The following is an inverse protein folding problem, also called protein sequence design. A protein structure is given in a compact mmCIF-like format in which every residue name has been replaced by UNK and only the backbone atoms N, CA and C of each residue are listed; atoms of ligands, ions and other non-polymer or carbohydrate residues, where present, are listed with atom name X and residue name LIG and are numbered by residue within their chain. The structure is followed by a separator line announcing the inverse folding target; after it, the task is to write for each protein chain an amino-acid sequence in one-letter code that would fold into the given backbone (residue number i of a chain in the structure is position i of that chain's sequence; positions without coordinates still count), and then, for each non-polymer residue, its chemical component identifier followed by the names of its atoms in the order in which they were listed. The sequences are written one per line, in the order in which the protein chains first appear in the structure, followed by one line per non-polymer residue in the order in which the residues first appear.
data_IF_176845662531
#
_entry.id   IF_176845662531
#
_cell.length_a   1.000
_cell.length_b   1.000
_cell.length_c   1.000
_cell.angle_alpha   90.00
_cell.angle_beta   90.00
_cell.angle_gamma   90.00
#
_symmetry.space_group_name_H-M   'P 1'
#
loop_
_entity.id
_entity.type
_entity.pdbx_description
1 polymer ?
#
# COMPACT_ATOMS: atom_id res chain seq x y z
N UNK A 1 -20.63 -102.49 25.36
CA UNK A 1 -19.47 -101.56 25.30
C UNK A 1 -20.06 -100.87 23.75
N UNK A 2 -20.40 -99.99 23.31
CA UNK A 2 -21.19 -99.06 23.88
C UNK A 2 -21.73 -98.13 22.53
N UNK A 3 -22.96 -97.72 23.43
CA UNK A 3 -23.37 -96.26 23.50
C UNK A 3 -24.17 -95.74 21.79
N UNK A 4 -25.04 -95.44 21.14
CA UNK A 4 -25.90 -94.43 20.78
C UNK A 4 -25.13 -93.10 20.20
N UNK A 5 -25.13 -92.50 19.32
CA UNK A 5 -25.59 -91.36 19.26
C UNK A 5 -26.35 -91.00 18.13
N UNK A 6 -27.90 -90.30 18.31
CA UNK A 6 -28.32 -89.87 17.72
C UNK A 6 -28.46 -88.49 17.19
N UNK A 7 -27.67 -88.13 16.28
CA UNK A 7 -27.78 -87.02 15.97
C UNK A 7 -28.70 -86.33 14.94
N UNK A 8 -30.10 -85.43 15.55
CA UNK A 8 -30.71 -84.55 15.43
C UNK A 8 -30.47 -83.72 14.17
N UNK A 9 -30.62 -83.99 12.83
CA UNK A 9 -30.76 -82.71 11.78
C UNK A 9 -31.67 -81.83 12.05
N UNK A 10 -31.66 -80.53 12.92
CA UNK A 10 -32.25 -79.39 12.43
C UNK A 10 -32.54 -79.49 11.29
N UNK A 11 -34.06 -79.56 11.20
CA UNK A 11 -34.51 -79.46 9.96
C UNK A 11 -34.25 -77.90 9.92
N UNK A 12 -34.07 -77.09 9.53
CA UNK A 12 -34.52 -75.16 8.98
C UNK A 12 -35.29 -75.40 7.92
N UNK A 13 -36.52 -75.79 8.13
CA UNK A 13 -37.74 -75.87 7.34
C UNK A 13 -37.49 -74.78 6.41
N UNK A 14 -37.39 -74.77 5.34
CA UNK A 14 -37.59 -73.71 3.69
C UNK A 14 -38.38 -72.90 3.95
N UNK A 15 -38.84 -71.64 4.52
CA UNK A 15 -40.30 -71.47 3.99
C UNK A 15 -40.94 -71.02 3.40
N UNK A 16 -40.67 -71.60 1.83
CA UNK A 16 -40.93 -71.60 0.99
C UNK A 16 -41.70 -72.69 0.51
N UNK A 17 -41.50 -73.88 1.67
CA UNK A 17 -42.03 -75.20 0.69
C UNK A 17 -43.63 -75.37 1.54
N UNK A 18 -44.28 -74.24 2.17
CA UNK A 18 -45.47 -73.78 2.47
C UNK A 18 -46.44 -72.99 1.90
N UNK A 19 -45.74 -72.18 1.33
CA UNK A 19 -46.37 -71.24 0.48
C UNK A 19 -47.09 -71.90 -1.29
N UNK A 20 -48.66 -71.18 -1.21
CA UNK A 20 -48.79 -71.66 -2.36
C UNK A 20 -48.41 -71.34 -4.08
N UNK A 21 -48.60 -71.88 -5.02
CA UNK A 21 -47.82 -71.71 -6.28
C UNK A 21 -47.86 -70.45 -6.14
N UNK A 22 -48.77 -69.65 -6.34
CA UNK A 22 -49.01 -68.07 -6.71
C UNK A 22 -48.07 -67.50 -5.72
N UNK A 23 -48.39 -67.90 -4.37
CA UNK A 23 -47.22 -66.89 -3.37
C UNK A 23 -46.15 -66.94 -3.80
N UNK A 24 -45.40 -68.05 -4.54
CA UNK A 24 -44.64 -68.31 -4.29
C UNK A 24 -44.00 -67.62 -6.28
N UNK A 25 -44.35 -67.27 -7.02
CA UNK A 25 -44.85 -66.91 -8.22
C UNK A 25 -44.39 -65.39 -7.72
N UNK A 26 -45.32 -64.88 -6.95
CA UNK A 26 -45.37 -63.37 -6.16
C UNK A 26 -43.88 -63.22 -6.14
N UNK A 27 -43.49 -63.73 -5.11
CA UNK A 27 -42.48 -63.33 -4.36
C UNK A 27 -40.99 -63.41 -5.24
N UNK A 28 -40.82 -64.83 -6.65
CA UNK A 28 -40.17 -64.37 -7.62
C UNK A 28 -40.28 -63.33 -8.65
N UNK A 29 -41.37 -62.60 -8.92
CA UNK A 29 -42.04 -61.62 -9.30
C UNK A 29 -41.24 -60.14 -8.89
N UNK A 30 -42.05 -60.50 -7.66
CA UNK A 30 -41.44 -58.98 -6.88
C UNK A 30 -39.76 -58.98 -6.59
N UNK A 31 -39.15 -60.29 -6.30
CA UNK A 31 -37.66 -60.24 -6.70
C UNK A 31 -37.11 -59.68 -7.49
N UNK A 32 -37.63 -60.20 -8.50
CA UNK A 32 -37.07 -59.89 -9.67
C UNK A 32 -37.46 -58.06 -10.29
N UNK A 33 -38.63 -57.64 -9.99
CA UNK A 33 -38.70 -56.50 -10.19
C UNK A 33 -38.18 -55.24 -9.58
N UNK A 34 -37.35 -55.72 -8.02
CA UNK A 34 -36.79 -55.03 -7.47
C UNK A 34 -35.50 -55.06 -7.87
N UNK A 35 -34.92 -56.06 -8.60
CA UNK A 35 -33.40 -56.25 -9.58
C UNK A 35 -33.42 -55.33 -10.47
N UNK A 36 -34.69 -54.87 -11.15
CA UNK A 36 -34.76 -54.31 -11.70
C UNK A 36 -35.18 -52.56 -11.88
N UNK A 37 -35.73 -51.99 -10.85
CA UNK A 37 -35.68 -50.94 -10.19
C UNK A 37 -34.23 -50.69 -9.31
N UNK A 38 -33.32 -51.90 -8.72
CA UNK A 38 -32.46 -50.94 -8.10
C UNK A 38 -31.52 -50.99 -9.56
N UNK A 39 -31.72 -51.63 -10.75
CA UNK A 39 -30.42 -51.59 -11.66
C UNK A 39 -30.90 -50.33 -12.59
N UNK A 40 -31.98 -49.81 -12.81
CA UNK A 40 -32.92 -48.79 -13.10
C UNK A 40 -32.04 -47.55 -12.44
N UNK A 41 -32.19 -47.67 -11.08
CA UNK A 41 -31.87 -46.71 -9.69
C UNK A 41 -30.55 -46.14 -10.18
N UNK A 42 -29.56 -47.51 -10.63
CA UNK A 42 -27.87 -47.17 -10.33
C UNK A 42 -27.81 -46.24 -12.02
N UNK A 43 -28.49 -46.91 -13.43
CA UNK A 43 -27.73 -46.10 -14.37
C UNK A 43 -28.95 -44.90 -14.59
N UNK A 44 -29.51 -44.59 -13.57
CA UNK A 44 -30.62 -43.12 -13.00
C UNK A 44 -29.67 -42.17 -12.27
N UNK A 45 -28.76 -42.90 -11.37
CA UNK A 45 -27.51 -42.31 -10.64
C UNK A 45 -26.84 -41.52 -11.14
N UNK A 46 -26.10 -42.32 -12.47
CA UNK A 46 -24.86 -41.92 -12.79
C UNK A 46 -25.51 -41.51 -14.20
N UNK A 47 -26.42 -41.23 -14.37
CA UNK A 47 -27.02 -39.93 -15.89
C UNK A 47 -26.80 -38.99 -14.87
N UNK A 48 -27.72 -39.20 -13.87
CA UNK A 48 -28.24 -37.77 -12.66
C UNK A 48 -26.58 -36.86 -12.38
N UNK A 49 -25.52 -37.69 -11.79
CA UNK A 49 -24.18 -36.96 -11.54
C UNK A 49 -24.03 -36.22 -13.23
N UNK A 50 -23.68 -37.17 -14.35
CA UNK A 50 -23.01 -36.98 -15.73
C UNK A 50 -23.81 -35.45 -16.05
N UNK A 51 -25.11 -35.54 -15.41
CA UNK A 51 -26.24 -34.35 -15.73
C UNK A 51 -25.43 -32.84 -14.93
N UNK A 52 -25.45 -33.21 -13.42
CA UNK A 52 -24.84 -32.26 -12.67
C UNK A 52 -23.41 -31.43 -13.14
N UNK A 53 -22.55 -32.79 -13.06
CA UNK A 53 -21.44 -32.23 -13.50
C UNK A 53 -21.20 -30.88 -14.71
N UNK A 54 -22.16 -31.31 -15.67
CA UNK A 54 -22.10 -30.68 -17.15
C UNK A 54 -23.09 -29.58 -17.08
N UNK A 55 -23.66 -29.31 -15.67
CA UNK A 55 -24.54 -27.75 -15.31
C UNK A 55 -23.02 -26.41 -15.37
N UNK A 56 -23.09 -25.63 -16.28
CA UNK A 56 -22.23 -24.52 -15.97
C UNK A 56 -22.21 -23.89 -14.16
N UNK A 57 -23.32 -23.88 -13.66
CA UNK A 57 -23.34 -23.37 -12.11
C UNK A 57 -21.98 -24.40 -11.52
N UNK A 58 -21.96 -25.91 -11.40
CA UNK A 58 -20.98 -26.51 -10.82
C UNK A 58 -19.86 -26.21 -11.04
N UNK A 59 -19.55 -25.51 -12.38
CA UNK A 59 -17.66 -24.93 -11.82
C UNK A 59 -18.00 -23.34 -11.22
N UNK A 60 -18.88 -22.99 -10.90
CA UNK A 60 -19.06 -21.57 -10.64
C UNK A 60 -18.89 -21.90 -9.01
N UNK A 61 -20.35 -22.79 -8.51
CA UNK A 61 -19.74 -23.36 -7.14
C UNK A 61 -18.91 -23.83 -6.87
N UNK A 62 -17.94 -24.30 -7.62
CA UNK A 62 -16.54 -24.98 -6.86
C UNK A 62 -15.89 -23.37 -7.17
N UNK A 63 -16.11 -22.54 -8.21
CA UNK A 63 -15.02 -21.28 -7.70
C UNK A 63 -15.50 -20.53 -6.39
N UNK A 64 -16.90 -20.73 -6.12
CA UNK A 64 -17.59 -19.72 -4.62
C UNK A 64 -16.57 -20.57 -3.46
N UNK A 65 -16.62 -22.13 -3.69
CA UNK A 65 -16.16 -22.76 -2.87
C UNK A 65 -14.77 -22.35 -2.56
N UNK A 66 -13.62 -22.25 -3.88
CA UNK A 66 -12.41 -21.76 -3.26
C UNK A 66 -12.27 -20.41 -2.73
N UNK A 67 -13.39 -19.30 -3.11
CA UNK A 67 -12.94 -18.20 -2.76
C UNK A 67 -13.51 -18.13 -1.21
N UNK A 68 -14.53 -18.84 -0.74
CA UNK A 68 -15.00 -18.93 0.60
C UNK A 68 -13.56 -19.42 1.83
N UNK A 69 -12.56 -20.69 1.00
CA UNK A 69 -11.54 -20.91 1.66
C UNK A 69 -10.34 -20.00 1.48
N UNK A 70 -10.57 -18.97 0.84
CA UNK A 70 -9.51 -17.86 0.66
C UNK A 70 -8.48 -18.58 0.19
N UNK A 71 -8.83 -19.54 -1.15
CA UNK A 71 -8.07 -20.01 -2.05
C UNK A 71 -7.89 -19.37 -3.38
N UNK A 72 -7.84 -17.70 -3.53
CA UNK A 72 -8.01 -16.61 -4.67
C UNK A 72 -6.72 -15.98 -5.42
N UNK A 73 -5.35 -17.25 -4.67
CA UNK A 73 -4.33 -16.58 -5.58
C UNK A 73 -3.79 -17.60 -6.91
N UNK A 74 -4.28 -18.93 -7.27
CA UNK A 74 -4.35 -19.24 -8.87
C UNK A 74 -5.46 -18.34 -9.88
N UNK A 75 -6.88 -17.67 -9.74
CA UNK A 75 -7.55 -17.01 -10.00
C UNK A 75 -6.70 -15.98 -10.54
N UNK A 76 -5.99 -15.48 -9.68
CA UNK A 76 -5.14 -14.13 -10.15
C UNK A 76 -4.28 -13.55 -10.81
N UNK A 77 -3.58 -14.87 -11.01
CA UNK A 77 -2.22 -15.35 -11.77
C UNK A 77 -3.27 -15.21 -13.22
N UNK A 78 -4.39 -16.07 -13.25
CA UNK A 78 -4.90 -16.60 -14.58
C UNK A 78 -5.56 -14.97 -15.09
N UNK A 79 -5.82 -13.83 -13.74
CA UNK A 79 -6.75 -12.93 -14.82
C UNK A 79 -5.92 -11.88 -15.22
N UNK A 80 -4.15 -11.76 -15.17
CA UNK A 80 -3.68 -11.16 -15.87
C UNK A 80 -3.16 -9.90 -14.87
N UNK A 81 -4.50 -9.87 -13.28
CA UNK A 81 -4.03 -8.56 -12.52
C UNK A 81 -3.14 -8.50 -11.76
N UNK A 82 -1.64 -9.04 -11.71
CA UNK A 82 -0.42 -9.06 -10.96
C UNK A 82 -0.17 -7.99 -11.68
N UNK A 83 0.05 -6.85 -10.79
CA UNK A 83 0.94 -5.42 -11.69
C UNK A 83 2.55 -5.70 -11.10
N UNK A 84 3.72 -5.14 -11.59
CA UNK A 84 5.21 -4.75 -11.35
C UNK A 84 5.44 -4.85 -10.04
N UNK A 85 4.50 -3.72 -9.27
CA UNK A 85 5.23 -4.04 -7.62
C UNK A 85 4.29 -4.56 -6.83
N UNK A 86 3.03 -5.41 -7.12
CA UNK A 86 2.75 -6.60 -6.01
C UNK A 86 2.94 -7.80 -6.37
N UNK A 87 2.84 -8.46 -5.07
CA UNK A 87 3.20 -10.18 -4.75
C UNK A 87 1.81 -10.88 -5.26
N UNK A 88 1.64 -11.91 -5.35
CA UNK A 88 0.76 -12.93 -5.41
C UNK A 88 -0.37 -12.58 -4.26
N UNK A 89 0.71 -12.82 -3.08
CA UNK A 89 0.11 -12.47 -1.62
C UNK A 89 0.02 -11.07 -1.38
N UNK A 90 0.31 -10.10 -1.95
CA UNK A 90 -0.32 -8.97 -1.66
C UNK A 90 -1.91 -8.80 -2.20
N UNK A 91 -2.11 -9.04 -3.21
CA UNK A 91 -3.18 -9.56 -4.58
C UNK A 91 -4.18 -9.96 -3.66
N UNK A 92 -3.67 -11.32 -3.23
CA UNK A 92 -4.79 -12.79 -2.60
C UNK A 92 -5.22 -12.00 -1.33
N UNK A 93 -3.90 -11.45 -0.41
CA UNK A 93 -4.49 -10.60 0.53
C UNK A 93 -5.84 -9.71 0.55
N UNK A 94 -5.63 -8.42 -0.16
CA UNK A 94 -6.84 -7.67 -0.81
C UNK A 94 -8.17 -8.09 -0.97
N UNK A 95 -8.07 -9.70 -1.71
CA UNK A 95 -9.02 -10.19 -2.12
C UNK A 95 -10.07 -11.02 -0.97
N UNK A 96 -9.00 -11.29 0.05
CA UNK A 96 -9.54 -12.37 1.22
C UNK A 96 -10.24 -11.26 1.96
N UNK A 97 -9.31 -10.41 1.94
CA UNK A 97 -10.28 -8.98 2.94
C UNK A 97 -11.29 -8.30 2.31
N UNK A 98 -11.44 -8.52 1.01
CA UNK A 98 -12.68 -8.11 0.29
C UNK A 98 -13.52 -8.84 0.29
N UNK A 99 -13.87 -10.32 0.48
CA UNK A 99 -14.62 -10.99 0.48
C UNK A 99 -15.16 -11.89 2.19
N UNK A 100 -14.12 -11.36 2.92
CA UNK A 100 -14.28 -11.75 4.65
C UNK A 100 -15.39 -11.10 5.12
N UNK A 101 -16.31 -12.32 5.46
CA UNK A 101 -17.82 -12.09 6.75
C UNK A 101 -18.95 -11.28 5.24
N UNK A 102 -18.52 -11.56 4.25
CA UNK A 102 -19.12 -11.37 3.14
C UNK A 102 -20.15 -12.82 2.47
N UNK A 103 -21.01 -12.97 1.75
CA UNK A 103 -21.92 -13.63 1.50
C UNK A 103 -21.26 -13.89 -0.33
N UNK A 104 -20.58 -14.75 -0.63
CA UNK A 104 -20.15 -14.52 -2.01
C UNK A 104 -21.42 -15.84 -2.82
N UNK A 105 -21.93 -14.78 -3.80
CA UNK A 105 -23.08 -15.44 -4.81
C UNK A 105 -22.52 -15.21 -6.78
N UNK A 106 -23.53 -15.88 -7.14
CA UNK A 106 -23.46 -15.30 -8.36
C UNK A 106 -24.43 -15.43 -9.14
N UNK A 107 -24.83 -14.63 -10.51
CA UNK A 107 -26.10 -14.45 -11.41
C UNK A 107 -25.50 -14.67 -12.53
N UNK A 108 -26.33 -15.05 -13.27
CA UNK A 108 -26.19 -14.97 -14.79
C UNK A 108 -26.22 -13.73 -15.42
N UNK A 109 -24.84 -13.06 -16.13
CA UNK A 109 -24.70 -12.13 -16.79
C UNK A 109 -25.97 -12.16 -17.90
N UNK A 110 -26.71 -11.01 -17.34
CA UNK A 110 -28.02 -10.53 -18.66
C UNK A 110 -27.02 -9.87 -20.04
N UNK A 111 -27.50 -10.09 -20.99
CA UNK A 111 -27.12 -9.61 -22.52
C UNK A 111 -26.05 -11.15 -23.04
N UNK A 112 -24.98 -11.38 -22.19
CA UNK A 112 -23.54 -12.13 -22.54
C UNK A 112 -23.97 -13.65 -21.81
N UNK A 113 -24.90 -14.01 -20.95
CA UNK A 113 -24.72 -15.58 -20.71
C UNK A 113 -25.63 -15.91 -22.43
N UNK A 114 -24.86 -17.01 -22.56
CA UNK A 114 -25.94 -18.28 -23.54
C UNK A 114 -25.21 -19.63 -22.91
N UNK A 115 -26.23 -20.68 -23.15
CA UNK A 115 -25.84 -22.18 -22.66
C UNK A 115 -24.33 -22.37 -23.26
N UNK A 116 -23.48 -22.09 -24.38
CA UNK A 116 -22.55 -22.08 -25.61
C UNK A 116 -21.77 -21.42 -25.16
N UNK A 117 -21.98 -20.41 -24.12
CA UNK A 117 -20.95 -19.28 -23.86
C UNK A 117 -21.62 -18.55 -22.46
N UNK A 118 -21.21 -19.58 -21.54
CA UNK A 118 -21.95 -19.27 -20.25
C UNK A 118 -20.92 -18.08 -19.39
N UNK A 119 -21.83 -17.09 -19.18
CA UNK A 119 -21.18 -15.82 -18.28
C UNK A 119 -21.86 -15.11 -16.97
N UNK A 120 -21.17 -15.04 -16.23
CA UNK A 120 -21.34 -14.80 -14.79
C UNK A 120 -21.05 -13.75 -14.11
N UNK A 121 -21.79 -13.01 -13.48
CA UNK A 121 -21.79 -11.99 -12.41
C UNK A 121 -21.31 -12.84 -11.33
N UNK A 122 -20.31 -12.66 -10.33
CA UNK A 122 -20.03 -12.95 -8.87
C UNK A 122 -19.80 -11.44 -8.33
N UNK A 123 -20.47 -12.08 -6.86
CA UNK A 123 -21.14 -10.98 -5.92
C UNK A 123 -20.61 -11.31 -4.68
N UNK A 124 -20.05 -10.16 -3.84
CA UNK A 124 -19.92 -10.24 -2.63
C UNK A 124 -20.84 -9.03 -2.18
N UNK A 125 -21.82 -9.80 -1.05
CA UNK A 125 -22.86 -9.03 -0.93
C UNK A 125 -24.07 -9.19 -2.01
N UNK A 126 -23.58 -7.26 -2.09
CA UNK A 126 -24.55 -6.51 -3.24
C UNK A 126 -23.77 -6.10 -4.31
N UNK A 127 -21.95 -6.33 -3.87
CA UNK A 127 -21.03 -5.68 -4.63
C UNK A 127 -21.31 -6.71 -6.10
N UNK A 128 -20.89 -5.71 -6.89
CA UNK A 128 -20.52 -6.56 -7.92
C UNK A 128 -18.84 -6.85 -8.50
N UNK A 129 -18.30 -8.32 -8.15
CA UNK A 129 -16.96 -8.46 -7.82
C UNK A 129 -16.52 -8.41 -9.00
N UNK A 130 -16.74 -9.30 -10.03
CA UNK A 130 -16.54 -9.69 -11.16
C UNK A 130 -17.35 -10.17 -12.25
N UNK A 131 -16.91 -10.51 -13.56
CA UNK A 131 -17.30 -11.43 -14.62
C UNK A 131 -16.42 -12.14 -15.05
N UNK A 132 -17.47 -13.62 -14.88
CA UNK A 132 -16.76 -15.29 -14.98
C UNK A 132 -17.25 -15.59 -16.43
N UNK A 133 -16.26 -15.95 -17.36
CA UNK A 133 -16.69 -16.47 -18.52
C UNK A 133 -16.15 -18.41 -18.36
N UNK A 134 -17.06 -18.94 -19.39
CA UNK A 134 -16.32 -20.16 -18.87
C UNK A 134 -16.61 -20.95 -20.42
N UNK A 135 -15.78 -21.84 -20.37
CA UNK A 135 -15.03 -22.43 -22.05
C UNK A 135 -15.57 -24.31 -22.20
N UNK A 136 -16.10 -24.61 -23.02
CA UNK A 136 -16.23 -26.40 -22.84
C UNK A 136 -14.62 -27.07 -22.86
N UNK A 137 -14.93 -27.78 -21.86
CA UNK A 137 -13.68 -28.54 -21.58
C UNK A 137 -13.56 -29.83 -22.06
N UNK A 138 -14.50 -30.96 -22.27
CA UNK A 138 -14.74 -31.70 -22.95
C UNK A 138 -16.46 -32.44 -22.62
N UNK A 139 -17.04 -33.38 -23.39
CA UNK A 139 -17.60 -34.22 -23.04
C UNK A 139 -17.96 -35.24 -21.57
N UNK A 140 -18.68 -35.15 -21.13
CA UNK A 140 -18.65 -36.95 -20.54
C UNK A 140 -19.34 -38.13 -21.28
N UNK A 141 -19.30 -39.00 -20.13
CA UNK A 141 -20.20 -40.51 -20.63
C UNK A 141 -21.38 -40.14 -21.63
N UNK A 142 -22.17 -39.28 -20.71
CA UNK A 142 -23.62 -38.99 -21.61
C UNK A 142 -23.42 -37.77 -22.23
N UNK A 143 -22.23 -37.55 -22.66
CA UNK A 143 -22.51 -36.48 -23.76
C UNK A 143 -22.64 -34.98 -23.11
N UNK A 144 -22.96 -34.58 -22.00
CA UNK A 144 -22.53 -33.53 -21.14
C UNK A 144 -21.45 -32.66 -21.66
N UNK A 145 -21.59 -31.39 -21.24
CA UNK A 145 -20.39 -30.61 -21.48
C UNK A 145 -19.95 -30.12 -20.04
N UNK A 146 -18.65 -30.75 -19.78
CA UNK A 146 -18.19 -30.18 -18.36
C UNK A 146 -17.30 -28.68 -18.90
N UNK A 147 -17.18 -27.92 -18.25
CA UNK A 147 -17.16 -26.56 -18.23
C UNK A 147 -15.97 -26.35 -17.21
N UNK A 148 -15.14 -25.58 -17.74
CA UNK A 148 -14.31 -25.16 -17.26
C UNK A 148 -14.01 -23.51 -17.04
N UNK A 149 -12.97 -23.09 -16.17
CA UNK A 149 -12.92 -21.46 -16.71
C UNK A 149 -12.01 -20.74 -17.35
N UNK A 150 -12.81 -20.00 -18.23
CA UNK A 150 -11.97 -19.39 -19.37
C UNK A 150 -11.34 -18.40 -18.68
N UNK A 151 -12.38 -17.26 -18.39
CA UNK A 151 -11.52 -16.08 -17.74
C UNK A 151 -12.39 -15.49 -16.52
N UNK A 152 -12.02 -14.63 -15.24
CA UNK A 152 -12.31 -13.92 -14.60
C UNK A 152 -11.87 -12.26 -14.71
N UNK A 153 -12.67 -11.52 -14.61
CA UNK A 153 -12.41 -10.01 -15.21
C UNK A 153 -12.89 -9.43 -13.46
N UNK A 154 -12.23 -9.03 -13.01
CA UNK A 154 -12.48 -8.42 -11.69
C UNK A 154 -12.83 -7.26 -11.72
N UNK A 155 -14.05 -6.59 -11.56
CA UNK A 155 -14.68 -5.83 -11.69
C UNK A 155 -13.90 -4.42 -10.14
N UNK A 156 -12.66 -4.49 -9.89
CA UNK A 156 -11.68 -3.81 -9.63
C UNK A 156 -10.68 -2.89 -10.65
N UNK A 157 -11.64 -1.73 -10.92
CA UNK A 157 -10.77 -0.90 -11.67
C UNK A 157 -9.11 -0.83 -11.35
N UNK A 158 -8.21 -1.66 -11.23
CA UNK A 158 -6.83 -1.78 -11.75
C UNK A 158 -6.22 0.23 -11.55
N UNK A 159 -6.98 1.06 -12.24
CA UNK A 159 -7.22 2.56 -12.95
C UNK A 159 -7.78 3.18 -12.08
N UNK A 160 -8.74 2.76 -11.40
CA UNK A 160 -8.90 3.66 -10.10
C UNK A 160 -8.25 4.02 -9.10
N UNK A 161 -8.28 5.61 -9.04
CA UNK A 161 -7.02 6.32 -8.66
C UNK A 161 -7.22 5.84 -6.98
N UNK A 162 -7.69 5.35 -6.56
CA UNK A 162 -8.00 5.08 -4.75
C UNK A 162 -6.91 4.08 -4.06
N UNK A 163 -5.73 4.01 -5.29
CA UNK A 163 -4.48 3.50 -4.80
C UNK A 163 -3.37 4.00 -5.33
N UNK A 164 -3.58 5.00 -6.64
CA UNK A 164 -2.75 5.84 -7.16
C UNK A 164 -1.41 6.17 -6.02
N UNK A 165 0.23 6.23 -6.62
CA UNK A 165 0.59 6.64 -5.58
C UNK A 165 1.55 7.69 -6.03
N UNK A 166 1.80 8.68 -5.43
CA UNK A 166 2.50 9.87 -5.69
C UNK A 166 3.76 9.69 -4.74
N UNK A 167 4.98 9.65 -5.45
CA UNK A 167 6.27 10.04 -4.56
C UNK A 167 7.15 10.77 -5.20
N UNK A 168 7.43 12.28 -4.28
CA UNK A 168 8.27 13.18 -4.29
C UNK A 168 9.31 12.81 -3.81
N UNK A 169 10.83 12.68 -4.56
CA UNK A 169 11.83 12.46 -4.36
C UNK A 169 13.10 13.24 -4.70
N UNK A 170 13.82 13.74 -3.88
CA UNK A 170 14.94 14.32 -4.23
C UNK A 170 15.39 14.01 -5.56
N UNK A 171 16.19 14.66 -6.82
CA UNK A 171 16.41 14.22 -7.81
C UNK A 171 17.39 13.63 -8.02
N UNK A 172 17.12 12.44 -9.06
CA UNK A 172 18.79 11.71 -9.10
C UNK A 172 18.25 10.69 -7.68
N UNK A 173 16.96 10.44 -6.94
CA UNK A 173 16.88 9.39 -6.00
C UNK A 173 16.60 8.41 -7.02
N UNK A 174 17.19 7.16 -6.31
CA UNK A 174 16.19 5.48 -6.30
C UNK A 174 14.99 5.27 -5.83
N UNK A 175 13.88 4.88 -6.36
CA UNK A 175 12.82 4.97 -5.69
C UNK A 175 12.39 2.84 -5.79
N UNK A 176 11.69 2.50 -4.69
CA UNK A 176 11.56 1.06 -4.32
C UNK A 176 10.04 1.27 -3.89
N UNK A 177 8.76 0.16 -4.43
CA UNK A 177 7.54 -0.02 -4.05
C UNK A 177 7.52 -1.42 -3.56
N UNK A 178 6.94 -1.88 -3.05
CA UNK A 178 7.46 -3.39 -2.23
C UNK A 178 8.42 -4.22 -2.32
N UNK A 179 9.85 -3.54 -2.27
CA UNK A 179 11.20 -3.77 -2.59
C UNK A 179 11.49 -4.07 -3.92
N UNK A 180 10.96 -3.20 -4.90
CA UNK A 180 10.80 -3.63 -6.57
C UNK A 180 10.99 -1.99 -6.95
N UNK A 181 12.25 -2.15 -7.31
CA UNK A 181 12.91 -0.91 -7.88
C UNK A 181 11.92 -0.36 -9.05
N UNK A 182 11.62 1.21 -8.71
CA UNK A 182 10.61 2.05 -9.64
C UNK A 182 11.49 2.14 -10.81
N UNK A 183 11.09 2.34 -12.46
CA UNK A 183 12.16 3.22 -13.31
C UNK A 183 11.55 4.43 -13.72
N UNK A 184 12.56 4.94 -13.93
CA UNK A 184 12.20 6.62 -14.70
C UNK A 184 11.08 6.61 -15.41
N UNK A 185 10.43 5.69 -16.40
CA UNK A 185 9.11 5.94 -16.94
C UNK A 185 8.03 6.36 -16.18
N UNK A 186 8.14 6.45 -14.95
CA UNK A 186 6.89 6.68 -13.73
C UNK A 186 7.22 8.01 -13.40
N UNK A 187 8.54 8.81 -13.94
CA UNK A 187 8.39 10.20 -13.52
C UNK A 187 7.74 10.92 -14.34
N UNK A 188 6.50 11.14 -13.85
CA UNK A 188 5.71 12.62 -14.28
C UNK A 188 5.90 13.76 -14.47
N UNK A 189 6.67 14.33 -13.54
CA UNK A 189 7.81 15.78 -13.88
C UNK A 189 8.47 15.49 -12.27
N UNK A 190 8.91 17.19 -12.46
CA UNK A 190 9.63 17.67 -11.60
C UNK A 190 8.65 18.93 -10.57
N UNK A 191 9.25 18.85 -9.31
CA UNK A 191 8.88 20.13 -8.28
C UNK A 191 9.90 20.83 -8.42
N UNK A 192 9.74 22.14 -7.48
CA UNK A 192 10.47 23.11 -6.78
C UNK A 192 10.95 23.04 -5.20
N UNK A 193 12.10 22.93 -4.77
CA UNK A 193 12.40 22.67 -2.95
C UNK A 193 12.03 24.09 -2.63
N UNK A 194 10.83 24.24 -1.93
CA UNK A 194 10.17 25.88 -1.65
C UNK A 194 11.25 26.32 -0.32
N UNK A 195 11.99 25.74 -0.05
CA UNK A 195 12.88 26.27 1.01
C UNK A 195 14.04 26.80 -0.21
N UNK A 196 14.76 26.66 -1.46
CA UNK A 196 15.63 26.64 -1.84
C UNK A 196 15.26 28.23 -3.33
N UNK A 197 13.96 28.12 -2.97
CA UNK A 197 13.88 29.05 -3.95
C UNK A 197 13.99 30.44 -4.28
N UNK A 198 14.95 31.34 -3.38
CA UNK A 198 15.74 32.24 -3.97
C UNK A 198 17.18 32.29 -3.52
N UNK A 199 18.07 30.92 -4.13
CA UNK A 199 19.38 30.38 -4.00
C UNK A 199 20.03 30.47 -5.62
N UNK A 200 18.96 30.25 -6.76
CA UNK A 200 19.47 29.98 -7.96
C UNK A 200 21.03 31.44 -8.35
N UNK A 201 20.77 32.47 -7.72
CA UNK A 201 21.83 33.13 -8.23
C UNK A 201 23.24 32.53 -7.56
N UNK A 202 23.34 31.91 -6.48
CA UNK A 202 24.37 31.14 -6.08
C UNK A 202 24.73 29.54 -6.04
N UNK A 203 24.19 28.95 -6.37
CA UNK A 203 23.50 27.14 -6.65
C UNK A 203 22.30 26.95 -7.71
N UNK A 204 22.98 25.70 -8.85
CA UNK A 204 21.85 25.18 -8.93
C UNK A 204 21.10 24.43 -7.76
N UNK A 205 19.42 25.17 -8.10
CA UNK A 205 18.87 25.11 -7.62
C UNK A 205 18.17 23.89 -7.43
N UNK A 206 18.24 22.89 -5.92
CA UNK A 206 17.79 21.76 -5.98
C UNK A 206 16.03 21.47 -6.41
N UNK A 207 15.68 19.98 -6.97
CA UNK A 207 14.49 19.51 -7.47
C UNK A 207 14.04 18.16 -7.30
N UNK A 208 12.86 17.98 -6.97
CA UNK A 208 12.59 16.84 -6.62
C UNK A 208 11.97 16.47 -8.22
N UNK A 209 12.09 14.86 -8.25
CA UNK A 209 11.07 13.97 -8.90
C UNK A 209 10.05 13.58 -8.89
N UNK A 210 8.61 13.77 -8.99
CA UNK A 210 7.37 13.47 -9.12
C UNK A 210 7.29 11.82 -10.08
N UNK A 211 6.65 10.90 -9.31
CA UNK A 211 6.44 9.34 -9.63
C UNK A 211 5.12 9.42 -9.21
N UNK A 212 4.42 8.62 -10.42
CA UNK A 212 2.77 8.50 -10.25
C UNK A 212 2.67 7.27 -10.96
N UNK A 213 2.52 6.52 -9.38
CA UNK A 213 2.09 5.03 -9.94
C UNK A 213 0.96 4.67 -9.80
N UNK A 214 -0.33 4.25 -10.39
CA UNK A 214 -1.74 3.86 -10.74
C UNK A 214 -1.57 2.42 -10.35
N UNK A 215 -2.58 1.47 -9.87
CA UNK A 215 -3.41 0.05 -10.15
C UNK A 215 -2.55 -0.34 -8.73
N UNK A 216 -2.25 -0.09 -8.08
CA UNK A 216 -2.02 -0.75 -7.02
C UNK A 216 -3.28 -1.59 -6.28
N UNK A 217 -3.30 -2.60 -5.58
CA UNK A 217 -4.51 -3.18 -4.72
C UNK A 217 -4.17 -2.45 -3.59
N UNK A 218 -3.41 -2.61 -2.84
CA UNK A 218 -2.73 -2.11 -1.57
C UNK A 218 -2.29 -0.84 -1.28
N UNK A 219 -2.39 0.02 -0.11
CA UNK A 219 -1.02 1.00 -0.43
C UNK A 219 0.63 0.30 -0.02
N UNK A 220 1.82 0.71 -1.10
CA UNK A 220 2.94 0.05 -1.20
C UNK A 220 3.41 0.44 0.33
N UNK A 221 4.71 -0.29 1.01
CA UNK A 221 6.10 -0.41 1.50
C UNK A 221 6.75 0.84 0.51
N UNK A 222 7.17 1.56 0.74
CA UNK A 222 7.68 3.18 -0.29
C UNK A 222 9.30 3.23 0.60
N UNK A 223 10.04 3.34 0.03
CA UNK A 223 11.67 3.39 0.41
C UNK A 223 12.29 4.22 -0.85
N UNK A 224 13.20 4.60 -0.36
CA UNK A 224 13.97 5.80 -1.35
C UNK A 224 15.54 6.12 -0.58
N UNK A 225 16.31 6.06 -1.57
CA UNK A 225 17.72 5.88 -1.77
C UNK A 225 18.41 6.76 -2.85
N UNK A 226 19.07 7.50 -1.78
CA UNK A 226 20.01 8.89 -2.48
C UNK A 226 21.73 8.14 -1.95
N UNK A 227 22.29 7.94 -3.11
CA UNK A 227 23.78 7.71 -3.60
C UNK A 227 24.08 6.62 -2.15
N UNK A 228 23.22 5.45 -2.60
CA UNK A 228 22.81 3.79 -1.58
C UNK A 228 22.14 4.30 -0.32
N UNK A 229 22.16 5.59 0.61
CA UNK A 229 21.49 5.74 1.53
C UNK A 229 20.35 5.84 1.96
N UNK A 230 19.41 5.40 2.99
CA UNK A 230 18.01 5.57 2.70
C UNK A 230 17.49 6.25 3.10
N UNK A 231 16.64 7.31 2.23
CA UNK A 231 16.12 9.03 2.96
C UNK A 231 14.95 8.48 3.64
N UNK A 232 14.91 9.51 4.50
CA UNK A 232 13.72 9.69 5.70
C UNK A 232 12.55 9.94 4.71
N UNK A 233 11.42 9.18 5.03
CA UNK A 233 9.88 8.98 4.28
C UNK A 233 8.90 9.23 5.08
N UNK A 234 8.30 10.34 4.47
CA UNK A 234 6.56 10.46 5.20
C UNK A 234 5.27 10.57 3.98
N UNK A 235 4.00 10.13 4.31
CA UNK A 235 3.19 10.02 3.93
C UNK A 235 2.25 11.58 4.16
N UNK A 236 1.76 12.23 3.18
CA UNK A 236 1.53 13.54 3.45
C UNK A 236 -0.25 13.10 2.67
N UNK A 237 -0.64 14.90 2.57
CA UNK A 237 -1.64 14.71 2.21
C UNK A 237 -1.87 14.43 -0.05
N UNK A 238 -0.22 14.90 -0.55
CA UNK A 238 -0.64 14.68 -2.05
C UNK A 238 0.39 13.14 -2.55
N UNK A 239 1.35 12.79 -1.02
CA UNK A 239 1.71 11.06 -1.44
C UNK A 239 2.64 11.07 -0.45
N UNK A 240 3.59 10.33 -0.73
CA UNK A 240 4.72 10.28 0.10
C UNK A 240 6.34 11.14 -0.66
N UNK A 241 6.87 11.83 0.62
CA UNK A 241 7.81 13.02 0.48
C UNK A 241 8.67 12.38 1.16
N UNK A 242 10.11 11.59 0.11
CA UNK A 242 10.85 11.72 0.60
C UNK A 242 12.03 12.98 1.01
N UNK A 243 12.79 12.85 1.93
CA UNK A 243 13.78 14.39 2.51
C UNK A 243 14.88 14.17 1.82
N UNK A 244 15.70 14.98 1.60
CA UNK A 244 16.97 15.49 1.21
C UNK A 244 18.00 14.72 2.31
N UNK A 245 19.49 14.07 2.53
CA UNK A 245 20.01 13.64 3.39
C UNK A 245 20.08 14.78 4.40
N UNK A 246 20.81 14.35 5.75
CA UNK A 246 21.57 15.03 6.50
C UNK A 246 22.94 14.88 5.93
N UNK A 247 23.71 15.86 6.85
CA UNK A 247 24.94 15.14 6.75
C UNK A 247 25.85 15.93 7.81
N UNK A 248 25.98 14.59 8.56
CA UNK A 248 26.31 14.80 10.61
C UNK A 248 27.85 15.19 10.27
N UNK A 249 28.76 15.19 9.31
CA UNK A 249 30.42 15.66 8.99
C UNK A 249 30.17 17.01 8.95
N UNK A 250 29.07 17.77 7.77
CA UNK A 250 28.61 18.77 7.72
C UNK A 250 28.49 19.83 8.76
N UNK A 251 27.85 19.30 9.51
CA UNK A 251 26.64 19.79 10.75
C UNK A 251 27.84 20.30 11.61
N UNK A 252 28.76 18.88 11.85
CA UNK A 252 29.71 19.64 13.17
C UNK A 252 30.86 20.13 12.57
N UNK A 253 30.93 20.08 11.33
CA UNK A 253 31.85 21.38 10.54
C UNK A 253 31.67 22.79 10.95
N UNK A 254 30.24 23.09 10.75
CA UNK A 254 29.40 24.22 10.49
C UNK A 254 28.77 24.57 11.68
N UNK A 255 28.54 23.83 12.55
CA UNK A 255 27.93 24.30 13.90
C UNK A 255 28.37 25.23 14.43
N UNK A 256 29.28 25.69 14.79
CA UNK A 256 29.68 26.94 15.62
C UNK A 256 29.42 28.15 14.27
N UNK A 257 29.50 28.41 13.41
CA UNK A 257 29.36 28.95 12.41
C UNK A 257 27.93 29.30 12.34
N UNK A 258 27.16 28.39 12.68
CA UNK A 258 25.34 28.45 12.60
C UNK A 258 24.94 29.29 13.68
N UNK A 259 25.60 28.38 14.91
CA UNK A 259 24.96 29.30 16.06
C UNK A 259 25.86 31.07 16.10
N UNK A 260 26.66 30.77 15.39
CA UNK A 260 27.51 32.20 15.32
C UNK A 260 26.55 33.53 14.88
N UNK A 261 26.09 32.75 13.85
CA UNK A 261 24.68 33.59 12.85
C UNK A 261 23.66 34.18 13.76
N UNK A 262 23.23 32.98 14.33
CA UNK A 262 22.05 32.68 15.58
C UNK A 262 22.52 33.66 16.54
N UNK A 263 23.51 33.99 17.01
CA UNK A 263 23.53 34.81 17.94
C UNK A 263 23.60 36.63 17.69
N UNK A 264 24.70 36.58 16.58
CA UNK A 264 24.30 38.11 15.68
C UNK A 264 22.72 38.54 15.36
N UNK A 265 21.77 37.38 14.71
CA UNK A 265 20.87 37.63 14.58
C UNK A 265 20.14 38.59 16.71
N UNK A 266 20.27 37.47 17.01
CA UNK A 266 19.86 37.82 18.67
C UNK A 266 19.80 38.73 19.36
N UNK A 267 21.57 39.74 18.75
CA UNK A 267 22.38 40.53 19.51
C UNK A 267 22.07 41.77 18.70
N UNK A 268 21.36 41.39 17.72
CA UNK A 268 20.78 42.84 16.43
C UNK A 268 19.74 43.18 16.74
N UNK A 269 18.66 42.24 17.39
CA UNK A 269 17.13 42.32 17.83
C UNK A 269 16.96 42.94 18.95
N UNK A 270 18.41 43.24 19.82
CA UNK A 270 17.88 43.62 20.91
C UNK A 270 18.65 44.70 21.33
N UNK A 271 19.37 45.09 20.26
CA UNK A 271 20.73 46.16 19.62
C UNK A 271 21.75 46.30 20.74
N UNK A 272 22.73 45.00 20.42
CA UNK A 272 23.31 44.75 21.19
C UNK A 272 24.81 44.28 20.17
N UNK A 273 24.07 44.36 18.58
CA UNK A 273 24.84 43.94 17.97
C UNK A 273 24.41 44.72 16.73
N UNK A 274 25.45 44.54 15.77
CA UNK A 274 25.04 45.89 14.11
C UNK A 274 24.98 44.98 13.19
N UNK A 275 23.86 45.83 12.51
CA UNK A 275 23.69 45.03 11.02
C UNK A 275 24.92 45.11 10.19
N UNK A 276 26.05 45.86 10.33
CA UNK A 276 27.00 45.56 9.26
C UNK A 276 27.72 44.20 9.99
N UNK A 277 27.64 43.95 10.76
CA UNK A 277 28.35 42.42 11.55
C UNK A 277 27.32 41.29 11.19
N UNK A 278 26.13 41.84 11.26
CA UNK A 278 25.11 40.57 10.99
C UNK A 278 25.26 40.16 9.56
N UNK A 279 24.99 40.81 8.55
CA UNK A 279 24.80 41.22 7.68
C UNK A 279 26.05 40.88 6.46
N UNK A 280 27.46 41.01 7.39
CA UNK A 280 28.70 40.31 6.68
C UNK A 280 28.70 38.79 6.77
N UNK A 281 27.81 37.92 7.67
CA UNK A 281 27.63 36.68 7.28
C UNK A 281 26.29 36.45 6.51
N UNK A 282 25.37 36.93 5.57
CA UNK A 282 24.43 36.81 4.91
C UNK A 282 24.83 37.60 3.72
N UNK A 283 24.22 37.10 2.43
CA UNK A 283 23.99 37.49 1.12
C UNK A 283 22.32 37.26 0.58
N UNK A 284 22.28 37.78 -0.84
CA UNK A 284 20.93 37.78 -1.14
C UNK A 284 19.66 38.21 -0.30
N UNK A 285 18.43 37.55 -0.14
CA UNK A 285 17.21 37.41 0.31
C UNK A 285 17.74 37.94 1.44
N UNK A 286 18.62 37.05 2.52
CA UNK A 286 18.63 37.01 3.87
C UNK A 286 19.17 38.60 4.64
N UNK A 287 20.46 38.86 3.36
CA UNK A 287 20.48 40.35 3.67
C UNK A 287 19.90 41.46 2.91
N UNK A 288 18.86 41.26 1.77
CA UNK A 288 17.98 42.72 1.64
C UNK A 288 16.82 42.58 3.39
N UNK A 289 16.25 41.00 3.34
CA UNK A 289 15.35 41.00 3.88
C UNK A 289 15.77 41.53 5.22
N UNK A 290 17.06 41.07 6.10
CA UNK A 290 17.45 41.94 7.36
C UNK A 290 17.76 43.70 7.29
N UNK A 291 17.76 44.05 6.24
CA UNK A 291 18.33 45.54 6.14
C UNK A 291 16.90 46.15 6.48
N UNK A 292 16.04 45.57 5.62
CA UNK A 292 14.39 46.22 5.63
C UNK A 292 13.52 45.94 7.01
N UNK A 293 14.71 44.94 8.57
CA UNK A 293 14.03 44.79 9.44
C UNK A 293 14.98 45.72 10.80
N UNK A 294 14.21 46.81 11.53
CA UNK A 294 14.67 47.64 12.06
C UNK A 294 15.13 47.06 13.40
N UNK A 295 16.23 46.82 13.46
CA UNK A 295 16.72 46.38 15.24
C UNK A 295 15.68 47.40 16.48
N UNK A 296 14.80 45.98 17.09
CA UNK A 296 13.93 47.05 17.57
C UNK A 296 13.39 46.12 18.69
N UNK A 297 13.69 46.02 20.12
CA UNK A 297 12.90 45.82 21.13
C UNK A 297 12.66 47.77 21.80
N UNK A 298 11.43 48.58 21.47
CA UNK A 298 11.54 49.84 21.79
C UNK A 298 11.28 49.56 23.27
N UNK A 299 11.10 48.75 24.24
CA UNK A 299 10.95 48.95 25.66
C UNK A 299 12.21 48.52 25.82
N UNK A 300 13.60 48.13 25.49
CA UNK A 300 15.09 48.23 25.90
C UNK A 300 15.77 49.76 25.38
N UNK A 301 14.97 50.79 24.85
CA UNK A 301 15.88 51.96 24.41
C UNK A 301 16.12 52.31 25.83
N UNK A 302 17.50 53.14 26.09
CA UNK A 302 17.71 53.70 27.41
C UNK A 302 18.28 52.82 28.69
N UNK A 303 17.55 51.48 28.42
CA UNK A 303 17.38 50.60 29.89
C UNK A 303 19.23 49.62 29.74
N UNK A 304 19.13 49.98 31.15
CA UNK A 304 20.40 48.88 31.49
C UNK A 304 20.01 47.43 31.51
N UNK A 305 20.56 46.30 30.91
CA UNK A 305 20.27 45.16 31.04
C UNK A 305 21.18 44.33 30.52
N UNK A 306 21.26 42.61 31.17
CA UNK A 306 21.84 41.97 30.56
C UNK A 306 21.27 40.97 29.68
N UNK A 307 22.05 39.59 29.17
CA UNK A 307 21.33 38.84 28.23
C UNK A 307 22.25 37.89 28.25
N UNK A 308 21.21 36.65 27.50
CA UNK A 308 22.21 35.52 27.99
C UNK A 308 21.14 34.27 26.49
N UNK A 309 21.80 33.47 25.83
CA UNK A 309 21.07 32.64 25.13
C UNK A 309 20.99 31.53 26.14
N UNK A 310 20.24 30.68 25.37
CA UNK A 310 19.93 29.50 26.54
C UNK A 310 19.31 28.35 25.01
N UNK A 311 18.81 26.94 25.60
CA UNK A 311 18.02 26.23 24.81
C UNK A 311 18.37 25.96 23.28
N UNK A 312 19.42 26.52 22.77
CA UNK A 312 20.34 26.39 21.35
C UNK A 312 20.14 24.99 21.17
N UNK A 313 19.46 25.04 19.51
CA UNK A 313 18.92 23.46 19.12
C UNK A 313 19.27 23.88 17.53
N UNK A 314 20.28 22.99 16.86
CA UNK A 314 20.56 22.50 15.38
C UNK A 314 19.31 21.75 15.09
N UNK A 315 18.29 21.53 14.16
CA UNK A 315 17.76 20.19 13.69
C UNK A 315 17.69 20.45 12.42
N UNK A 316 16.83 18.87 11.81
CA UNK A 316 16.26 19.38 10.23
C UNK A 316 17.42 19.66 9.31
N UNK A 317 18.76 19.34 9.51
CA UNK A 317 19.99 19.73 8.68
C UNK A 317 19.72 18.65 7.25
N UNK A 318 19.68 19.29 6.36
CA UNK A 318 19.46 18.67 4.80
C UNK A 318 20.05 19.53 4.13
N UNK A 319 21.16 18.62 3.69
CA UNK A 319 22.56 18.71 2.52
C UNK A 319 21.79 18.87 1.01
N UNK A 320 21.56 19.90 0.26
CA UNK A 320 20.94 19.74 -1.51
C UNK A 320 21.94 19.92 -2.02
N UNK A 321 23.07 20.10 -1.31
CA UNK A 321 24.34 19.60 -2.51
C UNK A 321 25.30 20.41 -2.23
N UNK A 322 27.01 20.31 -2.54
CA UNK A 322 27.85 20.44 -1.72
C UNK A 322 28.50 21.50 -1.26
N UNK A 323 27.50 22.66 -1.80
CA UNK A 323 27.30 24.14 -2.01
C UNK A 323 25.96 24.69 -1.47
N UNK A 324 25.14 24.00 -1.13
CA UNK A 324 23.98 24.53 -0.47
C UNK A 324 23.13 23.71 0.86
N UNK A 325 22.92 23.90 1.87
CA UNK A 325 22.38 23.03 2.91
C UNK A 325 21.52 24.00 3.71
N UNK A 326 20.52 23.43 4.12
CA UNK A 326 19.33 24.25 5.44
C UNK A 326 19.35 23.86 6.52
N UNK A 327 19.33 24.36 7.25
CA UNK A 327 19.09 23.76 9.09
C UNK A 327 17.84 24.35 9.64
N UNK A 328 17.10 24.01 11.01
CA UNK A 328 16.83 24.93 11.88
C UNK A 328 17.14 25.47 13.01
N UNK A 329 16.69 26.54 13.68
CA UNK A 329 18.03 26.59 14.47
C UNK A 329 17.09 27.28 15.54
N UNK A 330 16.95 26.69 16.78
CA UNK A 330 15.84 27.09 17.63
C UNK A 330 17.26 27.72 18.87
N UNK A 331 16.47 28.81 19.75
CA UNK A 331 17.08 29.16 20.65
C UNK A 331 15.98 30.08 21.56
N UNK A 332 16.70 30.42 22.91
CA UNK A 332 15.89 31.64 23.99
C UNK A 332 17.11 32.41 23.87
N UNK A 333 16.19 33.75 23.32
CA UNK A 333 17.58 34.93 24.23
C UNK A 333 17.15 35.52 25.17
N UNK A 334 16.92 35.23 26.38
CA UNK A 334 16.83 35.75 27.85
C UNK A 334 17.31 37.08 27.63
N UNK A 335 15.92 38.43 28.23
CA UNK A 335 17.07 39.37 28.13
C UNK A 335 16.16 40.06 29.91
N UNK A 336 17.23 40.16 30.62
CA UNK A 336 16.85 41.18 32.12
C UNK A 336 17.63 42.11 32.87
N UNK A 337 16.46 43.21 33.23
CA UNK A 337 17.09 44.37 33.83
C UNK A 337 16.25 44.64 35.42
N UNK A 338 16.56 45.99 35.94
CA UNK A 338 16.64 45.71 37.35
C UNK A 338 15.01 45.67 37.54
N UNK A 339 13.86 45.74 36.67
CA UNK A 339 12.62 45.64 37.19
C UNK A 339 11.83 44.78 36.69
N UNK A 340 12.56 43.68 35.74
CA UNK A 340 11.98 42.20 34.94
C UNK A 340 12.74 41.76 33.99
N UNK A 341 11.73 40.75 33.06
CA UNK A 341 12.89 39.87 32.20
C UNK A 341 12.11 40.16 30.83
N UNK A 342 12.53 39.59 29.90
CA UNK A 342 11.56 38.71 28.74
C UNK A 342 12.63 37.97 28.36
N UNK A 343 11.70 36.78 27.51
CA UNK A 343 12.45 35.51 27.32
C UNK A 343 11.77 35.83 25.04
N UNK A 344 12.85 35.86 24.40
CA UNK A 344 12.29 35.97 23.01
C UNK A 344 13.11 34.49 22.55
N UNK A 345 11.54 33.26 22.53
CA UNK A 345 11.76 32.10 21.50
C UNK A 345 12.16 32.45 20.32
N UNK A 346 13.23 32.34 19.61
CA UNK A 346 13.38 32.07 18.64
C UNK A 346 13.52 31.15 17.97
N UNK A 347 12.63 30.47 16.19
CA UNK A 347 13.09 29.41 15.69
C UNK A 347 12.74 30.44 14.36
N UNK A 348 14.19 29.51 13.33
CA UNK A 348 14.35 30.32 12.39
C UNK A 348 14.71 28.84 11.40
N UNK A 349 14.65 29.12 10.41
CA UNK A 349 15.02 28.10 9.18
C UNK A 349 16.15 28.51 8.51
N UNK A 350 17.41 28.13 8.36
CA UNK A 350 18.13 28.65 7.40
C UNK A 350 18.30 28.02 6.58
N UNK A 351 19.12 28.57 5.53
CA UNK A 351 19.39 28.48 3.91
C UNK A 351 20.36 29.06 3.45
N UNK A 352 22.04 27.71 3.63
CA UNK A 352 23.62 28.57 3.93
C UNK A 352 23.70 28.20 2.29
N UNK A 353 24.12 28.85 0.81
CA UNK A 353 25.24 28.57 0.42
C UNK A 353 26.76 28.98 0.43
N UNK A 354 27.37 28.10 -0.53
CA UNK A 354 28.84 28.58 -0.26
C UNK A 354 29.01 29.32 -1.55
N UNK A 355 30.12 30.10 -1.07
CA UNK A 355 30.95 31.80 -2.08
C UNK A 355 32.11 31.39 -1.63
N UNK A 356 32.82 31.38 -2.62
CA UNK A 356 34.01 31.90 -2.39
C UNK A 356 34.87 31.08 -0.82
N UNK A 357 34.47 29.70 -1.11
CA UNK A 357 34.83 28.91 -0.35
C UNK A 357 34.56 29.03 1.76
N UNK A 358 33.26 30.09 1.65
CA UNK A 358 32.37 30.37 2.75
C UNK A 358 31.30 30.09 2.93
N UNK A 359 30.46 29.45 3.64
CA UNK A 359 29.24 29.37 4.00
C UNK A 359 28.66 30.61 4.37
N UNK A 360 27.53 31.57 3.60
CA UNK A 360 27.10 32.36 3.72
C UNK A 360 25.08 31.96 4.13
N UNK A 361 24.62 32.81 4.15
CA UNK A 361 23.45 32.86 5.06
C UNK A 361 22.40 33.75 3.39
N UNK A 362 21.96 32.76 2.95
CA UNK A 362 21.50 33.45 1.20
C UNK A 362 19.84 33.57 1.85
N UNK A 363 19.09 32.74 2.63
CA UNK A 363 17.70 32.90 2.92
C UNK A 363 17.39 32.36 3.95
N UNK A 364 16.31 33.31 4.68
CA UNK A 364 15.71 32.47 6.31
C UNK A 364 14.48 32.53 5.86
N UNK A 365 13.88 31.89 6.90
CA UNK A 365 12.28 32.12 7.40
C UNK A 365 11.97 31.78 9.01
N UNK A 366 11.24 32.85 9.28
CA UNK A 366 10.86 32.35 11.00
C UNK A 366 9.69 31.73 10.96
N UNK A 367 9.89 30.39 11.84
CA UNK A 367 9.28 29.40 11.86
C UNK A 367 8.11 29.58 13.01
#
# INVERSE_FOLDING_TARGET
MSDMNNNVKDNKKNPFKRLSSFKKFLIIYASALIVIIAAALVILHGFLKDYESGRPANTMDTLVAHIEKGNVGEWIKKSGLLGEFETESIVSDYFRDTFEGKQISYKKKAGEYSESTPVYVLYADDDKIASVSLDESRKNAHKFTEWKLSSINFNVNAQDKSHAVKVTVPKGSDVELNGVKVSSDYITGESSVDLCKHVSDYVDTPVNDIYEITGLFTAPDVKVYSSGKELSTELDKEGYVAYYPGDDSLLEEEKQHILLVAENYGKYMINRGSLTTLSGYMIGTAKEYMSDIPAIDVYLIGRTFTYNITDENISNFRKYSDDCYSCNVDYKLNVNWSSGSTTYDIALTYIFVKQDGKWMLADFKIR
#
